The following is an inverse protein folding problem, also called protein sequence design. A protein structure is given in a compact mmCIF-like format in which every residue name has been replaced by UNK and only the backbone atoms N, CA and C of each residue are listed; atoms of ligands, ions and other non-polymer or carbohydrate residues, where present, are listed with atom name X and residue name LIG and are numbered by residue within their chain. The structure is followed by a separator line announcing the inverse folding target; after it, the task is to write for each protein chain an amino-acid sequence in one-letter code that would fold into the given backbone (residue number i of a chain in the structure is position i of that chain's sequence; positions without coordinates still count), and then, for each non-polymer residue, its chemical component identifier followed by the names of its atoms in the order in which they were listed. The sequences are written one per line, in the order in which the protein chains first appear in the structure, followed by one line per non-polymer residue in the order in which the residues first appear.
data_IF_388766724038
#
_entry.id   IF_388766724038
#
_cell.length_a   1.000
_cell.length_b   1.000
_cell.length_c   1.000
_cell.angle_alpha   90.00
_cell.angle_beta   90.00
_cell.angle_gamma   90.00
#
_symmetry.space_group_name_H-M   'P 1'
#
loop_
_entity.id
_entity.type
_entity.pdbx_description
1 polymer ?
#
# COMPACT_ATOMS: atom_id res chain seq x y z
N UNK A 1 -18.29 -20.76 -9.46
CA UNK A 1 -17.51 -20.33 -10.80
C UNK A 1 -17.43 -21.91 -11.24
N UNK A 2 -18.05 -21.48 -13.10
CA UNK A 2 -17.54 -22.96 -14.02
C UNK A 2 -16.21 -23.10 -14.08
N UNK A 3 -14.70 -22.47 -13.87
CA UNK A 3 -13.65 -22.47 -13.82
C UNK A 3 -13.07 -22.84 -12.39
N UNK A 4 -13.68 -23.32 -11.34
CA UNK A 4 -13.26 -23.46 -10.28
C UNK A 4 -12.15 -24.81 -10.00
N UNK A 5 -11.41 -24.81 -9.61
CA UNK A 5 -10.38 -26.42 -9.57
C UNK A 5 -11.50 -27.00 -8.31
N UNK A 6 -12.12 -26.37 -7.37
CA UNK A 6 -12.21 -26.90 -6.30
C UNK A 6 -13.84 -26.84 -5.97
N UNK A 7 -14.66 -27.80 -5.63
CA UNK A 7 -15.88 -28.53 -5.13
C UNK A 7 -16.62 -28.11 -4.29
N UNK A 8 -17.65 -27.74 -4.54
CA UNK A 8 -18.32 -27.07 -3.41
C UNK A 8 -18.42 -27.67 -1.90
N UNK A 9 -17.94 -28.94 -2.01
CA UNK A 9 -17.88 -29.64 -0.66
C UNK A 9 -16.45 -30.04 -0.32
N UNK A 10 -15.55 -29.68 -0.81
CA UNK A 10 -13.84 -29.06 -0.30
C UNK A 10 -14.09 -27.43 -0.08
N UNK A 11 -14.65 -26.83 -0.35
CA UNK A 11 -14.63 -25.43 0.04
C UNK A 11 -15.49 -25.14 1.43
N UNK A 12 -16.47 -25.69 1.30
CA UNK A 12 -17.43 -25.88 2.49
C UNK A 12 -16.71 -27.14 3.54
N UNK A 13 -15.78 -27.75 3.75
CA UNK A 13 -15.16 -28.32 4.68
C UNK A 13 -14.07 -27.56 5.03
N UNK A 14 -13.24 -26.77 4.52
CA UNK A 14 -12.16 -26.29 4.84
C UNK A 14 -12.66 -24.73 5.67
N UNK A 15 -13.66 -24.40 5.45
CA UNK A 15 -14.05 -22.50 5.66
C UNK A 15 -14.48 -22.81 7.04
N UNK A 16 -15.10 -23.70 7.88
CA UNK A 16 -14.95 -23.65 9.24
C UNK A 16 -13.28 -23.38 10.13
N UNK A 17 -12.46 -24.01 9.59
CA UNK A 17 -11.28 -23.58 10.08
C UNK A 17 -10.87 -22.04 9.80
N UNK A 18 -11.58 -21.04 9.17
CA UNK A 18 -11.33 -19.48 9.28
C UNK A 18 -12.20 -18.79 9.60
N UNK A 19 -13.73 -18.98 9.70
CA UNK A 19 -14.91 -18.81 10.09
C UNK A 19 -14.68 -18.55 11.58
N UNK A 20 -15.47 -17.92 12.19
CA UNK A 20 -15.86 -18.20 13.71
C UNK A 20 -17.43 -18.74 13.42
N UNK A 21 -17.67 -19.13 14.36
CA UNK A 21 -19.03 -20.23 14.71
C UNK A 21 -20.50 -19.18 14.91
N UNK A 22 -20.54 -18.01 15.08
CA UNK A 22 -21.13 -16.64 15.35
C UNK A 22 -20.65 -15.52 14.63
N UNK A 23 -21.11 -15.65 12.94
CA UNK A 23 -20.96 -14.84 12.72
C UNK A 23 -21.76 -13.23 12.93
N UNK A 24 -21.56 -12.11 12.11
CA UNK A 24 -22.08 -11.05 12.21
C UNK A 24 -23.16 -10.67 11.21
N UNK A 25 -24.18 -10.74 11.75
CA UNK A 25 -25.34 -11.06 10.68
C UNK A 25 -25.64 -9.14 9.94
N UNK A 26 -24.65 -8.08 10.56
CA UNK A 26 -24.88 -6.70 10.31
C UNK A 26 -23.79 -6.04 9.10
N UNK A 27 -22.40 -7.62 9.38
CA UNK A 27 -21.27 -7.52 8.30
C UNK A 27 -22.07 -8.14 6.75
N UNK A 28 -22.77 -9.16 7.55
CA UNK A 28 -23.35 -10.24 6.13
C UNK A 28 -24.12 -9.26 5.51
N UNK A 29 -25.06 -8.56 6.03
CA UNK A 29 -26.21 -8.24 5.08
C UNK A 29 -25.25 -6.02 4.68
N UNK A 30 -24.47 -5.81 4.97
CA UNK A 30 -23.53 -4.90 4.97
C UNK A 30 -22.97 -5.52 3.21
N UNK A 31 -22.50 -6.93 3.15
CA UNK A 31 -21.67 -7.20 2.42
C UNK A 31 -22.95 -7.31 0.88
N UNK A 32 -23.86 -8.10 1.42
CA UNK A 32 -25.38 -8.60 0.50
C UNK A 32 -25.58 -6.63 -0.26
N UNK A 33 -25.46 -5.52 0.73
CA UNK A 33 -26.24 -4.08 0.07
C UNK A 33 -25.09 -3.75 -0.81
N UNK A 34 -24.00 -3.77 -0.13
CA UNK A 34 -22.50 -3.60 -1.06
C UNK A 34 -22.82 -4.12 -2.83
N UNK A 35 -22.54 -5.41 -2.38
CA UNK A 35 -23.11 -6.31 -4.30
C UNK A 35 -24.57 -5.90 -4.95
N UNK A 36 -25.23 -5.55 -4.06
CA UNK A 36 -26.54 -5.45 -4.42
C UNK A 36 -26.50 -4.09 -5.21
N UNK A 37 -25.81 -3.08 -4.52
CA UNK A 37 -25.80 -1.67 -5.01
C UNK A 37 -24.72 -1.27 -5.50
N UNK A 38 -23.37 -2.05 -5.48
CA UNK A 38 -22.36 -1.83 -6.50
C UNK A 38 -22.54 -2.31 -8.28
N UNK A 39 -23.42 -3.42 -8.32
CA UNK A 39 -23.60 -4.20 -9.59
C UNK A 39 -24.96 -3.62 -10.25
N UNK A 40 -25.75 -2.96 -9.27
CA UNK A 40 -26.99 -2.21 -10.09
C UNK A 40 -26.57 -1.16 -11.55
N UNK A 41 -27.60 -0.92 -11.79
CA UNK A 41 -27.33 0.03 -13.09
C UNK A 41 -26.86 1.26 -12.22
N UNK A 42 -27.74 1.95 -11.44
CA UNK A 42 -27.15 3.35 -10.36
C UNK A 42 -26.13 3.24 -10.23
N UNK A 43 -25.54 2.10 -9.44
CA UNK A 43 -23.89 1.64 -9.09
C UNK A 43 -22.87 1.75 -10.06
N UNK A 44 -23.07 1.22 -11.28
CA UNK A 44 -22.40 1.64 -12.53
C UNK A 44 -22.06 3.58 -12.75
N UNK A 45 -23.54 3.70 -13.04
CA UNK A 45 -23.43 5.34 -13.44
C UNK A 45 -22.41 6.40 -12.32
N UNK A 46 -22.37 5.81 -10.89
CA UNK A 46 -21.51 6.06 -9.71
C UNK A 46 -20.29 5.74 -10.02
N UNK A 47 -19.69 4.75 -10.21
CA UNK A 47 -18.80 4.60 -10.68
C UNK A 47 -17.80 5.34 -11.76
N UNK A 48 -19.00 5.01 -13.14
CA UNK A 48 -18.81 5.57 -14.31
C UNK A 48 -18.54 7.46 -14.05
N UNK A 49 -19.52 8.21 -13.20
CA UNK A 49 -18.71 9.51 -12.95
C UNK A 49 -17.75 9.78 -11.88
N UNK A 50 -17.69 8.41 -11.29
CA UNK A 50 -16.11 8.57 -10.25
C UNK A 50 -14.77 9.05 -11.45
N UNK A 51 -14.90 8.09 -12.10
CA UNK A 51 -14.04 7.78 -13.33
C UNK A 51 -14.03 9.09 -14.16
N UNK A 52 -14.49 9.79 -14.86
CA UNK A 52 -14.76 10.82 -15.67
C UNK A 52 -13.98 12.50 -14.84
N UNK A 53 -14.84 12.44 -13.37
CA UNK A 53 -14.11 13.17 -12.64
C UNK A 53 -12.43 13.17 -12.31
N UNK A 54 -12.00 11.59 -11.87
CA UNK A 54 -10.81 11.54 -12.03
C UNK A 54 -10.18 11.53 -13.45
N UNK A 55 -10.20 11.91 -14.17
CA UNK A 55 -9.61 11.76 -15.94
C UNK A 55 -9.62 13.46 -15.48
N UNK A 56 -10.85 14.64 -14.96
CA UNK A 56 -10.28 15.65 -15.00
C UNK A 56 -9.86 16.06 -13.71
N UNK A 57 -9.02 15.16 -13.16
CA UNK A 57 -8.54 15.41 -11.92
C UNK A 57 -7.03 15.20 -12.57
N UNK A 58 -7.03 14.09 -13.43
CA UNK A 58 -5.47 13.92 -14.30
C UNK A 58 -5.26 15.29 -14.85
N UNK A 59 -6.45 15.40 -15.90
CA UNK A 59 -6.14 16.32 -16.99
C UNK A 59 -5.74 17.71 -15.99
N UNK A 60 -6.22 18.54 -15.11
CA UNK A 60 -5.42 19.45 -14.39
C UNK A 60 -3.95 19.36 -13.74
N UNK A 61 -3.76 18.05 -12.98
CA UNK A 61 -2.62 17.41 -13.07
C UNK A 61 -1.37 17.77 -13.50
N UNK A 62 -1.90 17.59 -15.48
CA UNK A 62 -1.13 18.02 -16.44
C UNK A 62 -0.77 19.90 -16.26
N UNK A 63 -1.79 20.31 -15.88
CA UNK A 63 -1.25 21.85 -15.80
C UNK A 63 -0.23 22.21 -14.90
N UNK A 64 0.07 21.41 -13.85
CA UNK A 64 0.89 21.69 -13.05
C UNK A 64 2.72 21.10 -13.49
N UNK A 65 2.76 20.48 -14.66
CA UNK A 65 4.04 19.79 -15.15
C UNK A 65 4.57 19.19 -13.78
N UNK A 66 6.15 19.03 -13.77
CA UNK A 66 6.88 18.54 -12.74
C UNK A 66 6.47 18.40 -11.06
N UNK A 67 6.16 19.66 -11.17
CA UNK A 67 5.64 19.94 -9.58
C UNK A 67 4.87 19.12 -9.17
N UNK A 68 3.54 18.52 -9.56
CA UNK A 68 2.62 17.54 -8.95
C UNK A 68 2.31 17.07 -10.18
N UNK A 69 2.53 16.21 -10.36
CA UNK A 69 2.36 15.14 -11.46
C UNK A 69 1.50 14.30 -11.01
N UNK A 70 1.17 13.00 -11.96
CA UNK A 70 0.78 11.63 -11.55
C UNK A 70 1.51 10.06 -12.40
N UNK A 71 1.23 9.25 -11.81
CA UNK A 71 1.87 7.67 -12.28
C UNK A 71 1.01 7.45 -13.62
N UNK A 72 1.45 7.47 -14.80
CA UNK A 72 0.47 7.56 -15.49
C UNK A 72 0.72 5.53 -16.14
N UNK A 73 1.58 4.97 -15.05
CA UNK A 73 1.56 3.89 -14.81
C UNK A 73 0.46 2.78 -14.35
N UNK A 74 -0.15 3.51 -13.52
CA UNK A 74 -1.45 3.49 -12.36
C UNK A 74 -2.91 3.30 -13.57
N UNK A 75 -2.76 1.57 -13.95
CA UNK A 75 -3.93 1.53 -14.95
C UNK A 75 -5.76 1.41 -14.14
N UNK A 76 -5.27 1.60 -12.53
CA UNK A 76 -7.03 1.41 -12.50
C UNK A 76 -7.35 3.40 -11.96
N UNK A 77 -8.21 3.37 -12.80
CA UNK A 77 -8.70 4.42 -13.20
C UNK A 77 -9.38 5.26 -11.92
N UNK A 78 -9.69 4.68 -10.76
CA UNK A 78 -10.35 5.18 -9.27
C UNK A 78 -9.19 5.51 -8.12
N UNK A 79 -7.27 5.54 -9.25
CA UNK A 79 -6.88 5.37 -8.33
C UNK A 79 -5.62 6.75 -9.24
N UNK A 80 -5.30 7.35 -8.31
CA UNK A 80 -4.35 8.50 -8.60
C UNK A 80 -2.92 8.67 -7.88
N UNK A 81 -2.02 8.08 -8.16
CA UNK A 81 -0.72 8.32 -7.27
C UNK A 81 -0.12 9.57 -7.86
N UNK A 82 0.23 10.51 -6.95
CA UNK A 82 0.91 11.72 -7.22
C UNK A 82 2.04 11.66 -7.26
N UNK A 83 2.94 11.97 -7.83
CA UNK A 83 4.48 12.17 -7.75
C UNK A 83 4.72 13.62 -8.07
N UNK A 84 5.87 13.93 -7.25
CA UNK A 84 5.92 15.02 -6.79
C UNK A 84 7.51 15.61 -6.16
N UNK A 85 8.07 16.21 -7.67
CA UNK A 85 9.64 16.40 -7.27
C UNK A 85 10.37 17.14 -6.37
N UNK A 86 9.52 17.92 -4.73
CA UNK A 86 10.37 19.09 -3.96
C UNK A 86 10.37 18.50 -2.68
N UNK A 87 8.96 17.28 -2.45
CA UNK A 87 8.71 17.33 -0.92
C UNK A 87 8.68 15.52 -1.21
N UNK A 88 8.34 15.01 -0.27
CA UNK A 88 8.18 13.14 0.15
C UNK A 88 6.88 13.34 -0.23
N UNK A 89 6.18 12.25 -0.20
CA UNK A 89 4.82 11.58 -0.37
C UNK A 89 4.27 11.60 0.90
N UNK A 90 4.96 11.73 2.11
CA UNK A 90 4.49 11.69 3.28
C UNK A 90 4.16 13.02 3.80
N UNK A 91 5.43 13.78 2.87
CA UNK A 91 5.11 15.50 3.85
C UNK A 91 4.07 16.50 2.94
N UNK A 92 3.29 15.39 1.88
CA UNK A 92 2.48 16.13 0.76
C UNK A 92 1.05 15.52 1.39
N UNK A 93 0.91 14.35 2.12
CA UNK A 93 0.11 13.85 2.95
C UNK A 93 -0.30 14.71 4.14
N UNK A 94 0.61 14.81 4.81
CA UNK A 94 0.52 15.83 6.26
C UNK A 94 0.15 17.38 5.49
N UNK A 95 0.53 17.68 4.54
CA UNK A 95 -0.24 18.97 3.95
C UNK A 95 -1.50 19.11 3.37
N UNK A 96 -2.17 17.99 3.28
CA UNK A 96 -3.17 17.90 2.34
C UNK A 96 -4.17 17.43 3.58
N UNK A 97 -3.58 16.65 4.43
CA UNK A 97 -4.20 16.47 6.22
C UNK A 97 -4.75 17.25 6.82
N UNK A 98 -3.86 18.78 6.77
CA UNK A 98 -4.57 20.05 7.28
C UNK A 98 -5.38 21.09 6.16
N UNK A 99 -5.66 20.23 5.54
CA UNK A 99 -7.01 20.51 4.46
C UNK A 99 -8.28 19.51 4.30
N UNK A 100 -8.01 18.48 5.53
CA UNK A 100 -8.73 17.44 5.59
C UNK A 100 -8.84 16.32 4.52
N UNK A 101 -7.80 16.38 3.73
CA UNK A 101 -7.61 15.29 2.67
C UNK A 101 -6.65 14.45 3.32
N UNK A 102 -7.56 13.11 3.91
CA UNK A 102 -6.46 11.76 3.61
C UNK A 102 -5.86 11.01 2.32
N UNK A 103 -4.57 10.58 2.65
CA UNK A 103 -3.82 9.46 1.78
C UNK A 103 -4.15 8.31 2.07
N UNK A 104 -4.10 7.67 0.88
CA UNK A 104 -4.13 5.73 1.05
C UNK A 104 -2.49 5.76 1.60
N UNK A 105 -1.32 6.15 1.05
CA UNK A 105 -0.27 5.48 1.08
C UNK A 105 0.51 6.51 0.62
N UNK A 106 1.51 6.70 1.52
CA UNK A 106 2.40 7.92 1.25
C UNK A 106 3.91 7.07 1.13
N UNK A 107 4.99 7.88 0.64
CA UNK A 107 6.40 7.20 0.64
C UNK A 107 7.06 8.27 -0.06
N UNK A 108 8.23 7.77 0.07
CA UNK A 108 9.64 8.93 -0.65
C UNK A 108 9.06 9.78 -2.03
N UNK A 109 8.20 8.88 -3.01
CA UNK A 109 8.34 9.25 -4.44
C UNK A 109 6.68 10.22 -4.46
N UNK A 110 5.74 9.65 -3.32
CA UNK A 110 4.61 10.15 -3.60
C UNK A 110 3.61 10.06 -3.12
N UNK A 111 1.95 10.43 -2.97
CA UNK A 111 1.30 10.09 -2.48
C UNK A 111 0.25 9.29 -3.29
N UNK A 112 -0.57 8.23 -2.92
CA UNK A 112 -1.51 7.28 -3.55
C UNK A 112 -2.68 8.44 -2.51
N UNK A 113 -3.84 8.06 -4.07
CA UNK A 113 -5.39 8.92 -3.64
C UNK A 113 -6.36 7.57 -4.09
N UNK A 114 -7.26 7.37 -2.90
CA UNK A 114 -8.16 6.30 -3.94
C UNK A 114 -9.41 6.96 -3.49
N UNK A 115 -10.11 7.06 -4.87
CA UNK A 115 -11.59 7.41 -4.94
C UNK A 115 -12.60 6.44 -5.12
N UNK A 116 -13.67 6.54 -4.99
CA UNK A 116 -14.63 5.58 -4.69
C UNK A 116 -15.67 6.11 -5.62
N UNK A 117 -16.90 5.06 -5.54
CA UNK A 117 -18.10 5.59 -6.17
C UNK A 117 -19.33 6.14 -5.09
N UNK A 118 -18.74 6.63 -4.11
CA UNK A 118 -19.32 7.35 -2.77
C UNK A 118 -19.09 9.00 -2.81
N UNK A 119 -17.79 9.24 -3.52
CA UNK A 119 -17.10 10.50 -3.73
C UNK A 119 -18.49 11.54 -4.91
N UNK A 120 -19.09 12.33 -4.35
CA UNK A 120 -19.66 13.41 -4.95
C UNK A 120 -18.60 14.02 -6.04
N UNK A 121 -19.21 15.40 -6.97
CA UNK A 121 -18.57 15.84 -7.79
C UNK A 121 -18.02 17.11 -7.13
N UNK A 122 -18.89 17.38 -5.36
CA UNK A 122 -18.30 18.38 -4.57
C UNK A 122 -17.33 17.55 -4.04
N UNK A 123 -16.95 16.72 -3.75
CA UNK A 123 -15.82 16.10 -3.16
C UNK A 123 -14.29 16.56 -4.66
N UNK A 124 -14.55 16.15 -5.47
CA UNK A 124 -13.51 16.00 -6.77
C UNK A 124 -13.54 17.54 -6.78
N UNK A 125 -14.44 18.24 -6.76
CA UNK A 125 -14.25 19.92 -7.07
C UNK A 125 -13.34 20.01 -5.73
N UNK A 126 -13.47 20.06 -4.68
CA UNK A 126 -12.66 20.55 -3.13
C UNK A 126 -11.21 19.95 -3.53
N UNK A 127 -11.10 18.48 -3.93
CA UNK A 127 -9.71 18.14 -4.20
C UNK A 127 -9.04 19.00 -5.34
N UNK A 128 -9.60 19.40 -6.29
CA UNK A 128 -9.33 20.30 -7.35
C UNK A 128 -8.28 21.92 -7.17
N UNK A 129 -9.44 22.09 -6.21
CA UNK A 129 -9.37 23.63 -5.89
C UNK A 129 -8.27 23.59 -4.68
N UNK A 130 -8.37 22.75 -3.58
CA UNK A 130 -7.14 22.05 -2.65
C UNK A 130 -5.84 22.21 -3.37
N UNK A 131 -5.50 21.40 -4.38
CA UNK A 131 -4.29 21.74 -5.31
C UNK A 131 -4.29 22.64 -5.59
N UNK A 132 -5.04 23.34 -6.47
CA UNK A 132 -4.78 24.60 -7.23
C UNK A 132 -3.81 25.91 -5.92
N UNK A 133 -4.61 25.94 -4.55
CA UNK A 133 -3.97 26.04 -3.83
C UNK A 133 -2.41 25.41 -3.19
N UNK A 134 -2.44 24.54 -3.38
CA UNK A 134 -1.21 23.53 -2.96
C UNK A 134 0.31 23.93 -3.70
N UNK A 135 -0.24 23.71 -4.76
CA UNK A 135 0.78 23.72 -5.82
C UNK A 135 1.55 24.97 -6.12
N UNK A 136 1.28 26.30 -5.87
CA UNK A 136 1.90 27.08 -5.86
C UNK A 136 2.68 27.09 -4.46
N UNK A 137 2.79 26.78 -3.41
CA UNK A 137 3.66 26.45 -2.28
C UNK A 137 4.48 25.63 -2.87
N UNK A 138 4.04 24.60 -3.00
CA UNK A 138 5.09 23.44 -3.80
C UNK A 138 6.32 24.24 -4.21
N UNK A 139 5.95 24.93 -5.38
CA UNK A 139 6.85 25.82 -6.60
C UNK A 139 8.05 26.08 -5.75
N UNK A 140 7.44 26.71 -4.60
CA UNK A 140 8.37 27.54 -3.59
C UNK A 140 9.78 26.34 -3.45
N UNK A 141 9.65 25.00 -3.15
CA UNK A 141 10.51 24.27 -2.57
C UNK A 141 11.50 24.13 -3.45
N UNK A 142 12.66 23.75 -3.02
CA UNK A 142 13.81 23.22 -3.32
C UNK A 142 13.12 21.67 -3.85
N UNK A 143 13.75 21.23 -5.00
CA UNK A 143 14.21 19.80 -5.91
C UNK A 143 14.64 18.92 -4.85
N UNK A 144 13.68 18.01 -4.61
CA UNK A 144 14.73 16.88 -3.68
C UNK A 144 15.62 16.02 -4.67
N UNK A 145 15.86 15.51 -3.73
CA UNK A 145 17.37 14.67 -3.99
C UNK A 145 16.14 12.82 -3.87
N UNK A 146 16.63 12.48 -5.35
CA UNK A 146 15.36 10.78 -5.84
C UNK A 146 16.44 10.02 -5.32
N UNK A 147 16.35 9.17 -4.26
CA UNK A 147 16.73 8.15 -4.01
C UNK A 147 16.82 7.02 -5.22
N UNK A 148 17.95 6.25 -5.24
CA UNK A 148 17.61 5.38 -6.44
C UNK A 148 16.59 3.68 -6.43
N UNK A 149 16.30 3.39 -7.13
CA UNK A 149 15.29 2.12 -6.87
C UNK A 149 15.45 1.36 -5.74
N UNK A 150 16.63 0.48 -6.01
CA UNK A 150 17.27 -0.17 -5.51
C UNK A 150 17.61 -0.11 -3.83
N UNK A 151 17.20 1.16 -3.44
CA UNK A 151 16.92 1.26 -2.17
C UNK A 151 15.87 0.65 -1.52
N UNK A 152 14.56 0.68 -2.39
CA UNK A 152 13.82 -0.35 -1.42
C UNK A 152 13.16 -1.50 -2.37
N UNK A 153 13.56 -1.96 -3.37
CA UNK A 153 12.87 -3.22 -4.04
C UNK A 153 14.65 -4.03 -3.82
N UNK A 154 14.82 -5.45 -3.72
CA UNK A 154 15.62 -6.04 -2.98
C UNK A 154 14.61 -7.48 -3.49
N UNK A 155 15.72 -8.81 -4.41
CA UNK A 155 15.46 -9.99 -4.43
C UNK A 155 15.82 -10.94 -3.06
N UNK A 156 14.85 -11.44 -2.34
CA UNK A 156 15.61 -11.88 -0.65
C UNK A 156 16.33 -13.49 -0.88
N UNK A 157 17.51 -14.03 -0.45
CA UNK A 157 17.69 -14.75 -0.57
C UNK A 157 17.08 -15.70 0.73
N UNK A 158 16.01 -16.50 0.07
CA UNK A 158 15.48 -17.56 0.90
C UNK A 158 16.84 -18.92 0.51
N UNK A 159 16.96 -19.14 2.03
CA UNK A 159 17.56 -20.46 2.41
C UNK A 159 16.55 -21.83 2.73
N UNK A 160 15.20 -21.83 3.53
CA UNK A 160 14.36 -22.22 4.07
C UNK A 160 13.36 -21.76 3.72
N UNK A 161 11.89 -22.78 3.62
CA UNK A 161 10.98 -22.19 3.51
C UNK A 161 10.36 -21.52 4.60
N UNK A 162 9.04 -20.48 4.55
CA UNK A 162 9.28 -19.43 5.59
C UNK A 162 8.32 -20.35 6.75
N UNK A 163 7.62 -21.43 6.49
CA UNK A 163 6.74 -22.42 7.64
C UNK A 163 8.05 -22.70 8.31
N UNK A 164 8.74 -23.26 7.69
CA UNK A 164 9.92 -24.33 7.89
C UNK A 164 10.68 -23.67 9.16
N UNK A 165 11.10 -22.03 8.75
CA UNK A 165 11.61 -21.36 9.63
C UNK A 165 10.82 -20.77 10.61
N UNK A 166 10.18 -20.63 10.55
CA UNK A 166 9.05 -20.11 11.74
C UNK A 166 8.64 -20.83 12.80
N UNK A 167 8.73 -22.63 12.48
CA UNK A 167 8.33 -23.22 13.01
C UNK A 167 9.85 -24.23 13.78
N UNK A 168 11.11 -23.43 13.49
CA UNK A 168 11.98 -24.61 14.11
C UNK A 168 12.28 -23.91 15.64
N UNK A 169 13.48 -24.15 15.78
CA UNK A 169 14.01 -24.01 16.88
C UNK A 169 14.91 -22.63 16.94
N UNK A 170 14.54 -21.48 17.61
CA UNK A 170 15.20 -20.48 17.27
C UNK A 170 16.38 -19.35 18.81
N UNK A 171 16.64 -18.60 17.80
CA UNK A 171 17.65 -17.89 19.03
C UNK A 171 17.64 -16.23 18.81
N UNK A 172 17.85 -16.07 19.78
CA UNK A 172 17.48 -14.38 19.47
C UNK A 172 18.75 -13.67 19.49
N UNK A 173 19.28 -13.25 18.44
CA UNK A 173 20.67 -12.37 18.08
C UNK A 173 20.63 -10.72 17.88
N UNK A 174 21.45 -10.07 18.16
CA UNK A 174 21.30 -8.51 17.37
C UNK A 174 21.64 -8.11 16.04
N UNK A 175 21.30 -7.70 15.12
CA UNK A 175 20.78 -7.72 13.99
C UNK A 175 22.58 -8.20 13.22
N UNK A 176 23.79 -7.51 13.92
CA UNK A 176 25.03 -7.11 13.83
C UNK A 176 25.92 -8.24 13.77
N UNK A 177 25.09 -9.72 14.85
CA UNK A 177 25.42 -10.60 15.17
C UNK A 177 25.06 -11.58 14.21
N UNK A 178 23.82 -10.97 13.50
CA UNK A 178 22.85 -11.99 12.77
C UNK A 178 23.78 -12.18 11.49
N UNK A 179 24.84 -11.70 10.94
CA UNK A 179 24.82 -12.22 9.08
C UNK A 179 25.11 -13.20 9.12
N UNK A 180 24.65 -13.49 7.77
CA UNK A 180 24.92 -15.14 6.97
C UNK A 180 23.97 -15.83 7.87
N UNK A 181 23.03 -15.80 9.15
CA UNK A 181 22.15 -16.57 9.67
C UNK A 181 20.45 -16.21 8.75
N UNK A 182 20.07 -17.83 9.01
CA UNK A 182 18.18 -17.64 8.91
C UNK A 182 18.00 -17.19 9.41
N UNK A 183 16.76 -15.78 9.25
CA UNK A 183 15.80 -15.24 10.12
C UNK A 183 14.76 -16.32 10.22
N UNK A 184 14.10 -16.56 11.52
CA UNK A 184 13.33 -16.38 11.98
C UNK A 184 11.79 -15.89 12.40
N UNK A 185 11.89 -14.92 11.80
CA UNK A 185 10.99 -13.83 12.71
C UNK A 185 10.58 -12.71 10.57
N UNK A 186 10.07 -11.74 11.16
CA UNK A 186 9.57 -11.52 10.12
C UNK A 186 9.65 -9.39 10.40
N UNK A 187 10.31 -8.68 9.79
CA UNK A 187 10.47 -7.33 10.06
C UNK A 187 10.21 -6.89 9.00
N UNK A 188 9.30 -5.74 9.53
CA UNK A 188 8.55 -4.57 8.82
C UNK A 188 8.94 -3.10 8.92
N UNK A 189 9.46 -2.64 8.20
CA UNK A 189 9.34 -1.02 8.44
C UNK A 189 8.50 -0.48 7.54
N UNK A 190 7.73 0.59 8.65
CA UNK A 190 6.17 1.28 8.09
C UNK A 190 6.66 2.92 8.24
N UNK A 191 6.44 3.71 7.56
CA UNK A 191 6.39 3.69 5.73
C UNK A 191 7.98 3.08 4.84
N UNK A 192 7.87 2.44 4.07
CA UNK A 192 7.07 1.81 2.72
C UNK A 192 5.85 0.83 3.53
N UNK A 193 5.77 -0.04 4.00
CA UNK A 193 5.30 -1.36 4.62
C UNK A 193 5.38 -2.49 3.98
N UNK A 194 6.70 -2.28 3.29
CA UNK A 194 7.28 -3.32 2.79
C UNK A 194 8.05 -4.33 3.91
N UNK A 195 8.36 -5.47 3.74
CA UNK A 195 8.79 -6.21 4.62
C UNK A 195 10.48 -5.89 4.13
N UNK A 196 11.19 -5.63 5.59
CA UNK A 196 12.65 -5.59 5.38
C UNK A 196 13.46 -7.05 5.46
N UNK A 197 12.87 -8.24 6.40
CA UNK A 197 13.02 -9.33 6.56
C UNK A 197 12.11 -10.49 6.39
N UNK A 198 12.12 -11.18 5.98
CA UNK A 198 11.51 -12.19 6.44
C UNK A 198 11.56 -13.68 6.93
N UNK A 199 10.80 -14.52 7.16
CA UNK A 199 11.45 -15.98 7.67
C UNK A 199 11.57 -16.64 6.44
N UNK A 200 12.99 -17.32 6.92
CA UNK A 200 13.34 -18.59 5.71
C UNK A 200 14.22 -17.75 5.19
N UNK A 201 14.33 -16.45 4.95
CA UNK A 201 15.78 -15.87 4.62
C UNK A 201 17.12 -15.45 5.49
N UNK A 202 18.21 -15.52 4.36
CA UNK A 202 19.46 -15.16 4.71
C UNK A 202 19.63 -13.45 5.16
N UNK A 203 20.10 -13.73 6.42
CA UNK A 203 20.53 -11.63 6.52
C UNK A 203 21.67 -11.65 6.06
N UNK A 204 21.75 -10.51 4.97
CA UNK A 204 22.57 -10.05 4.34
C UNK A 204 22.91 -8.45 4.74
N UNK A 205 24.46 -7.75 4.26
CA UNK A 205 24.65 -6.48 4.57
C UNK A 205 23.81 -5.56 4.02
N UNK A 206 22.79 -5.88 2.96
CA UNK A 206 21.36 -4.94 2.77
C UNK A 206 20.62 -4.95 4.18
N UNK A 207 20.74 -6.02 5.15
CA UNK A 207 19.94 -5.78 6.44
C UNK A 207 20.39 -4.96 7.51
N UNK A 208 21.55 -5.11 7.84
CA UNK A 208 22.40 -3.90 8.29
C UNK A 208 22.46 -2.68 7.80
N UNK A 209 22.40 -2.36 6.99
CA UNK A 209 22.49 -0.83 6.36
C UNK A 209 20.81 -0.31 6.46
N UNK A 210 19.73 -1.05 7.06
CA UNK A 210 18.16 -0.72 7.41
C UNK A 210 17.76 -0.78 8.51
N UNK A 211 18.69 -1.52 9.36
CA UNK A 211 17.91 -2.03 10.76
C UNK A 211 18.82 -1.27 11.40
N UNK A 212 18.06 -0.82 12.68
CA UNK A 212 19.30 -0.21 14.01
C UNK A 212 20.33 -1.17 14.65
N UNK A 213 21.40 -1.06 14.98
CA UNK A 213 22.29 -2.09 15.82
C UNK A 213 21.58 -2.68 16.78
N UNK A 214 20.69 -2.10 17.82
CA UNK A 214 20.27 -2.76 18.54
C UNK A 214 18.64 -3.72 18.31
N UNK A 215 18.38 -4.08 16.95
CA UNK A 215 17.33 -4.37 16.68
C UNK A 215 17.65 -5.83 16.67
N UNK A 216 16.99 -6.59 17.68
CA UNK A 216 17.21 -8.07 17.92
C UNK A 216 16.11 -8.93 16.94
N UNK A 217 16.78 -10.36 16.29
CA UNK A 217 15.75 -10.78 15.39
C UNK A 217 16.25 -12.30 15.54
N UNK A 218 15.16 -13.42 15.66
CA UNK A 218 14.95 -14.48 15.56
C UNK A 218 15.97 -14.96 14.30
N UNK A 219 16.43 -15.90 14.37
CA UNK A 219 17.45 -16.74 13.77
C UNK A 219 17.21 -18.18 13.66
N UNK A 220 17.27 -19.39 12.58
CA UNK A 220 16.78 -20.62 13.21
C UNK A 220 18.53 -20.59 13.75
N UNK A 221 18.29 -21.86 14.86
CA UNK A 221 19.45 -22.51 15.84
C UNK A 221 19.84 -23.88 15.12
N UNK A 222 20.90 -23.74 14.96
CA UNK A 222 21.58 -24.93 14.48
C UNK A 222 21.40 -26.13 15.37
#
# INVERSE_FOLDING_TARGET
PESSQFSTEQVMGVLPLFETTTRSNLLILSLEDAIKNGYSEEGKALFDQAIQECDRLRSQLDDYGKVLTYDSQVSDPLKIYLKIDRITGEELAEFLYEYGIDGEFAGEEGLLLIFSFHHNPQDFQFMRETLAKVVPILREKPIKQVLPDSYYCRNPVMKMLPKNAFFCRKQKLPIEKALGKISSCWIKKVPPGSPILISGEEITNWHLQRLSSDTVVEVVRE
#
